data_IF_069514000587
#
_entry.id   IF_069514000587
#
_cell.length_a   1.000
_cell.length_b   1.000
_cell.length_c   1.000
_cell.angle_alpha   90.00
_cell.angle_beta   90.00
_cell.angle_gamma   90.00
#
_symmetry.space_group_name_H-M   'P 1'
#
loop_
_entity.id
_entity.type
_entity.pdbx_description
1 polymer ?
#
# COMPACT_ATOMS: atom_id res chain seq x y z
N UNK A 1 -31.25 7.11 -23.99
CA UNK A 1 -29.73 7.02 -23.51
C UNK A 1 -29.22 5.63 -23.15
N UNK A 2 -29.13 4.61 -23.92
CA UNK A 2 -28.88 3.83 -24.05
C UNK A 2 -27.71 3.33 -22.65
N UNK A 3 -27.37 2.17 -21.93
CA UNK A 3 -26.69 1.60 -21.12
C UNK A 3 -25.45 1.66 -21.15
N UNK A 4 -25.13 1.04 -22.37
CA UNK A 4 -24.16 0.71 -23.29
C UNK A 4 -22.88 1.35 -23.10
N UNK A 5 -23.25 2.81 -23.71
CA UNK A 5 -22.22 3.92 -23.91
C UNK A 5 -21.60 4.56 -22.87
N UNK A 6 -21.60 4.12 -21.34
CA UNK A 6 -22.08 4.46 -19.66
C UNK A 6 -20.85 3.27 -19.20
N UNK A 7 -20.83 2.47 -19.68
CA UNK A 7 -19.37 0.83 -19.19
C UNK A 7 -18.24 1.67 -19.98
N UNK A 8 -17.76 1.88 -20.85
CA UNK A 8 -16.84 2.76 -21.48
C UNK A 8 -15.88 3.76 -20.75
N UNK A 9 -16.69 4.50 -20.16
CA UNK A 9 -16.38 5.74 -19.71
C UNK A 9 -14.80 5.58 -18.49
N UNK A 10 -15.02 4.48 -17.94
CA UNK A 10 -14.54 4.27 -16.41
C UNK A 10 -13.47 2.78 -16.78
N UNK A 11 -12.85 2.30 -18.36
CA UNK A 11 -11.42 1.76 -18.01
C UNK A 11 -10.54 1.85 -17.23
N UNK A 12 -10.19 3.20 -17.32
CA UNK A 12 -9.25 3.22 -16.52
C UNK A 12 -9.20 4.32 -15.18
N UNK A 13 -8.62 4.10 -14.15
CA UNK A 13 -8.26 4.93 -13.32
C UNK A 13 -7.32 5.35 -12.67
N UNK A 14 -6.94 6.73 -12.18
CA UNK A 14 -5.58 7.32 -11.49
C UNK A 14 -5.39 6.87 -10.27
N UNK A 15 -4.60 6.51 -9.66
CA UNK A 15 -4.46 6.10 -8.01
C UNK A 15 -3.15 7.01 -7.68
N UNK A 16 -3.23 8.02 -6.44
CA UNK A 16 -1.87 7.60 -5.99
C UNK A 16 -1.62 6.76 -4.67
N UNK A 17 -0.14 6.07 -4.65
CA UNK A 17 -0.19 5.17 -3.93
C UNK A 17 1.14 5.85 -3.02
N UNK A 18 0.83 5.85 -1.65
CA UNK A 18 1.93 6.19 -1.24
C UNK A 18 2.32 4.87 -0.07
N UNK A 19 4.04 4.70 0.19
CA UNK A 19 4.23 3.28 0.90
C UNK A 19 5.01 4.12 2.27
N UNK A 20 5.07 3.48 3.07
CA UNK A 20 5.72 3.71 4.54
C UNK A 20 6.46 2.83 5.20
N UNK A 21 7.76 3.09 5.22
CA UNK A 21 8.66 1.79 5.54
C UNK A 21 9.12 2.39 6.93
N UNK A 22 8.71 1.87 8.07
CA UNK A 22 9.78 2.01 9.72
C UNK A 22 9.48 3.25 9.87
N UNK A 23 8.47 4.19 9.78
CA UNK A 23 8.50 5.51 9.57
C UNK A 23 9.18 5.50 11.10
N UNK A 24 8.34 5.20 12.29
CA UNK A 24 8.97 5.45 13.83
C UNK A 24 10.20 5.20 14.25
N UNK A 25 10.83 4.18 13.70
CA UNK A 25 11.94 3.83 14.02
C UNK A 25 13.53 3.99 13.26
N UNK A 26 12.80 4.24 11.94
CA UNK A 26 14.09 4.95 10.37
C UNK A 26 14.54 3.67 10.80
N UNK A 27 14.68 2.38 10.45
CA UNK A 27 15.62 1.23 10.42
C UNK A 27 15.76 0.47 8.85
N UNK A 28 14.75 1.00 8.12
CA UNK A 28 14.64 0.42 6.72
C UNK A 28 14.44 2.03 6.10
N UNK A 29 14.42 1.73 4.82
CA UNK A 29 14.08 2.37 3.56
C UNK A 29 14.04 1.52 2.37
N UNK A 30 12.92 2.60 1.64
CA UNK A 30 12.92 2.35 -0.21
C UNK A 30 13.92 2.17 -1.02
N UNK A 31 14.84 1.44 -1.26
CA UNK A 31 16.00 1.23 -1.99
C UNK A 31 16.11 2.73 -3.08
N UNK A 32 14.68 2.56 -3.93
CA UNK A 32 14.40 3.99 -4.72
C UNK A 32 13.34 4.80 -3.91
N UNK A 33 14.05 5.67 -3.75
CA UNK A 33 12.77 6.55 -2.52
C UNK A 33 11.50 7.46 -3.91
N UNK A 34 12.00 7.50 -4.91
CA UNK A 34 10.64 7.51 -5.84
C UNK A 34 9.54 6.49 -5.43
N UNK A 35 10.01 5.36 -5.44
CA UNK A 35 8.24 4.27 -5.16
C UNK A 35 7.56 4.93 -3.80
N UNK A 36 8.45 5.49 -3.17
CA UNK A 36 7.43 6.19 -1.62
C UNK A 36 6.21 6.71 -1.75
N UNK A 37 5.94 7.24 -3.14
CA UNK A 37 4.75 8.32 -3.34
C UNK A 37 4.93 7.75 -5.59
N UNK A 38 3.73 7.34 -5.70
CA UNK A 38 3.47 6.84 -6.83
C UNK A 38 2.13 7.13 -7.99
N UNK A 39 2.18 7.72 -9.32
CA UNK A 39 0.74 7.51 -9.99
C UNK A 39 0.86 6.64 -10.48
N UNK A 40 -0.03 5.54 -10.49
CA UNK A 40 -0.67 4.67 -11.59
C UNK A 40 -1.69 4.56 -11.87
N UNK A 41 -1.99 3.98 -13.17
CA UNK A 41 -3.32 3.75 -13.82
C UNK A 41 -3.46 2.53 -13.60
N UNK A 42 -4.55 2.12 -13.15
CA UNK A 42 -5.70 1.28 -13.19
C UNK A 42 -6.81 0.62 -13.50
N UNK A 43 -6.65 -0.62 -14.12
CA UNK A 43 -7.15 -1.17 -15.57
C UNK A 43 -8.41 -1.74 -14.79
N UNK A 44 -9.67 -1.84 -15.33
CA UNK A 44 -10.77 -2.61 -14.91
C UNK A 44 -10.46 -4.06 -15.20
N UNK A 45 -10.70 -4.92 -14.24
CA UNK A 45 -10.63 -5.96 -14.05
C UNK A 45 -9.35 -6.77 -14.33
N UNK A 46 -7.99 -6.01 -14.15
CA UNK A 46 -6.86 -6.31 -14.13
C UNK A 46 -6.12 -5.85 -12.82
N UNK A 47 -5.30 -6.61 -12.39
CA UNK A 47 -4.65 -6.17 -10.84
C UNK A 47 -3.31 -5.78 -11.38
N UNK A 48 -3.03 -4.73 -11.21
CA UNK A 48 -2.41 -4.19 -11.11
C UNK A 48 -0.76 -4.13 -9.58
N UNK A 49 0.31 -5.13 -10.11
CA UNK A 49 1.34 -5.65 -9.02
C UNK A 49 2.84 -5.02 -9.44
N UNK A 50 3.48 -4.22 -7.91
CA UNK A 50 4.37 -3.75 -8.36
C UNK A 50 5.39 -4.30 -6.77
N UNK A 51 6.68 -4.50 -7.39
CA UNK A 51 7.78 -5.53 -6.57
C UNK A 51 8.25 -4.36 -5.68
N UNK A 52 8.79 -4.04 -4.41
CA UNK A 52 9.00 -2.91 -3.89
C UNK A 52 10.51 -3.48 -3.34
N UNK A 53 11.86 -3.00 -3.12
CA UNK A 53 12.83 -3.55 -2.49
C UNK A 53 13.16 -2.65 -1.59
N UNK A 54 13.20 -2.83 -0.37
CA UNK A 54 13.81 -2.48 1.33
C UNK A 54 14.69 -2.78 1.58
N UNK A 55 15.52 -1.71 1.96
CA UNK A 55 16.82 -2.01 2.31
C UNK A 55 16.87 -1.38 3.67
N UNK A 56 17.92 -2.47 4.66
CA UNK A 56 17.54 -2.08 5.92
C UNK A 56 18.99 -1.30 6.07
N UNK A 57 19.31 -0.31 6.69
CA UNK A 57 20.83 0.33 7.31
C UNK A 57 21.67 -0.48 7.93
N UNK A 58 22.88 0.37 7.63
CA UNK A 58 23.70 -0.85 8.57
C UNK A 58 23.76 -0.67 10.24
N UNK A 59 23.69 -1.24 11.28
CA UNK A 59 23.77 -1.46 12.75
C UNK A 59 22.50 -1.08 13.05
N UNK A 60 21.58 -1.48 12.47
CA UNK A 60 20.11 -1.78 13.29
C UNK A 60 19.89 -1.72 14.57
N UNK A 61 19.59 -0.43 15.64
CA UNK A 61 18.92 -1.12 16.83
C UNK A 61 17.27 -1.40 17.04
N UNK A 62 17.14 -2.22 18.51
CA UNK A 62 15.96 -2.65 18.38
C UNK A 62 15.27 -3.34 17.66
N UNK A 63 16.05 -4.67 17.46
CA UNK A 63 15.59 -5.62 16.78
C UNK A 63 14.70 -6.52 17.31
N UNK A 64 13.72 -5.93 18.31
CA UNK A 64 12.92 -7.14 18.91
C UNK A 64 11.60 -6.34 18.61
N UNK A 65 11.71 -5.36 17.84
CA UNK A 65 9.77 -4.47 17.62
C UNK A 65 10.29 -5.31 15.73
N UNK A 66 9.13 -5.64 15.52
CA UNK A 66 8.48 -5.76 13.81
C UNK A 66 8.85 -4.61 13.03
N UNK A 67 9.06 -4.53 11.91
CA UNK A 67 9.35 -3.47 10.82
C UNK A 67 7.91 -3.12 10.41
N UNK A 68 7.45 -2.62 10.25
CA UNK A 68 6.32 -1.95 9.82
C UNK A 68 6.15 -1.05 8.73
N UNK A 69 5.38 -1.89 7.37
CA UNK A 69 5.02 -1.04 6.50
C UNK A 69 3.62 -0.85 6.05
N UNK A 70 3.55 0.04 5.81
CA UNK A 70 1.98 0.46 5.54
C UNK A 70 2.21 1.34 4.02
N UNK A 71 0.80 0.80 3.29
CA UNK A 71 0.49 1.43 1.79
C UNK A 71 -1.24 2.05 1.96
N UNK A 72 -0.73 2.93 1.43
CA UNK A 72 -2.11 4.01 1.51
C UNK A 72 -2.26 3.99 0.15
N UNK A 73 -3.30 4.18 -0.40
CA UNK A 73 -3.87 4.60 -1.76
C UNK A 73 -5.64 5.65 -1.64
N UNK A 74 -5.02 6.70 -2.59
CA UNK A 74 -6.42 7.82 -3.45
C UNK A 74 -6.47 7.55 -4.59
N UNK A 75 -7.60 7.41 -5.30
CA UNK A 75 -8.62 7.78 -6.65
C UNK A 75 -7.79 9.03 -6.33
N UNK A 76 -7.25 9.54 -7.98
CA UNK A 76 -6.42 11.06 -8.63
C UNK A 76 -8.08 10.72 -9.84
N UNK A 77 -8.65 12.20 -9.45
CA UNK A 77 -9.56 12.17 -10.92
C UNK A 77 -8.89 13.60 -11.22
N UNK A 78 -8.48 12.83 -12.48
CA UNK A 78 -8.02 13.89 -14.03
C UNK A 78 -8.91 14.58 -14.63
N UNK A 79 -10.59 14.01 -14.01
CA UNK A 79 -11.26 14.97 -14.98
C UNK A 79 -11.54 16.30 -15.01
N UNK A 80 -11.64 16.76 -16.26
CA UNK A 80 -11.94 18.36 -16.48
C UNK A 80 -12.74 18.87 -15.61
N UNK A 81 -13.42 18.33 -14.87
CA UNK A 81 -14.56 18.58 -14.36
C UNK A 81 -14.58 19.62 -12.69
N UNK A 82 -14.44 20.91 -12.81
CA UNK A 82 -14.70 21.68 -11.41
C UNK A 82 -14.98 21.10 -10.44
N UNK A 83 -15.40 19.93 -9.45
CA UNK A 83 -16.04 19.52 -8.32
C UNK A 83 -16.73 20.47 -7.84
N UNK A 84 -15.93 21.93 -7.40
CA UNK A 84 -16.65 22.80 -6.49
C UNK A 84 -17.51 23.65 -7.17
N UNK A 85 -17.50 23.70 -8.16
CA UNK A 85 -18.48 25.01 -9.18
C UNK A 85 -20.11 23.60 -9.64
N UNK A 86 -19.35 22.41 -9.96
CA UNK A 86 -20.90 21.34 -11.06
C UNK A 86 -20.30 20.38 -9.91
N UNK A 87 -21.91 19.50 -9.76
CA UNK A 87 -22.03 18.40 -9.27
C UNK A 87 -21.42 17.32 -10.36
N UNK A 88 -20.43 16.24 -10.10
CA UNK A 88 -20.17 15.27 -11.17
C UNK A 88 -20.45 14.08 -10.73
N UNK A 89 -21.59 13.88 -11.88
CA UNK A 89 -22.65 12.74 -12.02
C UNK A 89 -21.55 11.00 -11.91
N UNK A 90 -19.97 11.12 -13.03
CA UNK A 90 -19.32 10.43 -13.19
C UNK A 90 -17.90 9.66 -12.59
N UNK A 91 -18.12 10.78 -11.34
CA UNK A 91 -16.24 10.50 -10.70
C UNK A 91 -16.16 9.88 -10.15
N UNK A 92 -15.10 8.93 -10.11
CA UNK A 92 -14.75 7.92 -9.19
C UNK A 92 -14.67 8.01 -8.14
N UNK A 93 -14.72 7.42 -7.31
CA UNK A 93 -14.63 7.10 -5.53
C UNK A 93 -14.38 6.40 -4.99
N UNK A 94 -13.39 6.00 -3.93
CA UNK A 94 -12.72 4.56 -3.40
C UNK A 94 -14.49 4.18 -2.55
N UNK A 95 -15.01 3.07 -2.35
CA UNK A 95 -15.67 2.61 -1.42
C UNK A 95 -15.40 2.64 0.07
N UNK A 96 -16.20 3.44 0.93
CA UNK A 96 -16.06 3.82 2.13
C UNK A 96 -15.83 2.69 2.95
N UNK A 97 -16.36 1.64 2.52
CA UNK A 97 -16.63 0.27 3.40
C UNK A 97 -15.41 -1.05 3.29
N UNK A 98 -14.36 -0.64 1.91
CA UNK A 98 -13.41 -1.09 1.52
C UNK A 98 -12.25 -0.32 2.18
N UNK A 99 -11.39 -0.90 2.73
CA UNK A 99 -9.87 -0.59 3.00
C UNK A 99 -9.31 0.69 1.80
N UNK A 100 -8.83 1.83 2.75
CA UNK A 100 -7.96 2.20 1.43
C UNK A 100 -6.72 2.32 2.03
N UNK A 101 -6.30 1.73 3.04
CA UNK A 101 -4.83 1.18 3.71
C UNK A 101 -4.88 0.00 4.09
N UNK A 102 -3.38 -0.57 3.64
CA UNK A 102 -3.21 -1.90 4.13
C UNK A 102 -1.92 -1.72 4.86
N UNK A 103 -1.68 -2.46 6.19
CA UNK A 103 -0.69 -2.45 6.97
C UNK A 103 0.25 -4.02 7.26
N UNK A 104 1.40 -3.98 7.19
CA UNK A 104 2.19 -5.65 7.63
C UNK A 104 3.08 -5.09 8.95
N UNK A 105 3.41 -6.03 9.46
CA UNK A 105 4.70 -6.05 10.23
C UNK A 105 5.19 -6.99 9.82
N UNK A 106 6.82 -7.02 9.81
CA UNK A 106 7.71 -7.83 9.29
C UNK A 106 8.40 -8.19 10.44
N UNK A 107 8.46 -9.55 11.18
CA UNK A 107 9.79 -9.58 12.18
C UNK A 107 10.61 -9.99 12.10
N UNK A 108 12.18 -9.15 12.91
CA UNK A 108 12.64 -10.11 12.57
C UNK A 108 13.39 -11.13 13.12
N UNK A 109 14.44 -12.11 12.46
CA UNK A 109 14.85 -13.29 12.90
C UNK A 109 15.94 -13.21 14.49
N UNK A 110 15.38 -12.50 15.55
CA UNK A 110 15.83 -12.38 16.44
C UNK A 110 16.22 -13.82 17.45
N UNK A 111 16.85 -14.60 18.03
CA UNK A 111 17.18 -15.41 19.30
C UNK A 111 16.05 -16.42 18.09
N UNK A 112 17.02 -17.24 16.98
CA UNK A 112 16.60 -18.31 16.59
C UNK A 112 17.63 -19.31 16.46
N UNK A 113 18.45 -19.00 17.54
CA UNK A 113 20.02 -19.68 17.98
C UNK A 113 20.38 -20.20 16.71
N UNK A 114 20.92 -21.61 16.35
CA UNK A 114 22.15 -21.89 14.95
C UNK A 114 21.05 -22.02 13.94
N UNK A 115 19.48 -21.58 13.72
CA UNK A 115 18.25 -22.00 12.87
C UNK A 115 18.27 -20.62 12.46
N UNK A 116 18.14 -20.69 11.18
CA UNK A 116 17.43 -18.98 9.98
C UNK A 116 16.21 -18.97 10.41
N UNK A 117 15.40 -20.04 10.99
CA UNK A 117 14.39 -20.15 10.98
C UNK A 117 13.86 -20.66 12.69
N UNK A 118 13.18 -19.75 12.96
CA UNK A 118 12.73 -19.84 14.53
C UNK A 118 11.33 -20.80 14.34
N UNK A 119 11.27 -21.64 15.72
CA UNK A 119 10.10 -22.35 16.01
C UNK A 119 9.84 -22.13 17.68
N UNK A 120 8.39 -21.79 17.31
CA UNK A 120 8.25 -21.64 18.83
C UNK A 120 7.05 -22.79 19.34
N UNK A 121 7.54 -23.28 20.67
CA UNK A 121 6.63 -24.33 21.29
C UNK A 121 5.55 -23.95 22.16
N UNK A 122 4.43 -23.10 21.56
CA UNK A 122 3.44 -22.62 22.60
C UNK A 122 2.27 -23.19 23.25
N UNK A 123 1.77 -22.96 24.61
CA UNK A 123 0.80 -23.57 25.01
C UNK A 123 0.16 -23.21 25.70
N UNK A 124 -1.14 -23.01 25.05
CA UNK A 124 -1.86 -22.20 25.86
C UNK A 124 -2.82 -22.90 27.20
N UNK A 125 -3.05 -22.46 28.12
CA UNK A 125 -3.94 -23.03 29.44
C UNK A 125 -4.90 -22.33 29.96
N UNK A 126 -5.78 -22.64 30.45
CA UNK A 126 -7.18 -22.14 30.75
C UNK A 126 -7.23 -21.73 32.54
#
# INVERSE_FOLDING_TARGET
YSTAARSDLLSYIWALVMVRVDQNIRRAALYNESQGSEQIVLVRDYSNCRNLEIKLKKNIGNVIQPMEISMDYKIIDNSPVDREKRFCKLCPLVDPDKAASIYTKVPFAHGCKELDVCRADLKVMA
#
